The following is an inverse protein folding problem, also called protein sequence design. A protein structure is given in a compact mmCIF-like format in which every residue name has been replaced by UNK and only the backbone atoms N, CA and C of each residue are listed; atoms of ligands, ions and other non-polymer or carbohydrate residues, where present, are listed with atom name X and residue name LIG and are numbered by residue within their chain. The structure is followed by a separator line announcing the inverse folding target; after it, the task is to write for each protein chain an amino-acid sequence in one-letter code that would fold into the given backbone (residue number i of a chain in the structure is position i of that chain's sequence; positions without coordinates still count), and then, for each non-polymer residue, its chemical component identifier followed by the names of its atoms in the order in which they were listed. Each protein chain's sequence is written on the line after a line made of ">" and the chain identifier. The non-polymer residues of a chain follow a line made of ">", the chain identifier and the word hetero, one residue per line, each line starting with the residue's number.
data_IF_767071397045
#
_entry.id   IF_767071397045
#
_cell.length_a   1.000
_cell.length_b   1.000
_cell.length_c   1.000
_cell.angle_alpha   90.00
_cell.angle_beta   90.00
_cell.angle_gamma   90.00
#
_symmetry.space_group_name_H-M   'P 1'
#
loop_
_entity.id
_entity.type
_entity.pdbx_description
1 polymer ?
#
# COMPACT_ATOMS: atom_id res chain seq x y z
N UNK A 1 39.54 37.74 -2.27
CA UNK A 1 39.15 36.42 -1.23
C UNK A 1 37.08 36.12 -1.75
N UNK A 2 37.17 34.93 -1.92
CA UNK A 2 36.52 34.08 -2.17
C UNK A 2 36.30 33.01 -1.31
N UNK A 3 35.08 32.93 -0.41
CA UNK A 3 35.24 32.39 0.36
C UNK A 3 34.44 30.64 -0.05
N UNK A 4 35.17 30.25 -0.10
CA UNK A 4 34.49 28.42 -0.43
C UNK A 4 33.83 28.06 0.35
N UNK A 5 32.54 27.72 0.03
CA UNK A 5 30.98 26.75 0.78
C UNK A 5 31.80 25.31 0.70
N UNK A 6 32.24 24.80 1.40
CA UNK A 6 32.71 23.18 1.28
C UNK A 6 31.63 22.60 2.86
N UNK A 7 30.69 22.23 1.29
CA UNK A 7 29.60 21.56 1.63
C UNK A 7 29.69 19.75 1.47
N UNK A 8 30.46 19.55 2.53
CA UNK A 8 30.95 17.86 2.51
C UNK A 8 29.99 17.23 2.74
N UNK A 9 29.13 16.79 1.87
CA UNK A 9 27.92 16.18 1.94
C UNK A 9 28.87 14.85 2.02
N UNK A 10 29.14 13.96 3.11
CA UNK A 10 29.34 12.61 3.14
C UNK A 10 28.26 11.93 3.07
N UNK A 11 27.90 11.35 1.68
CA UNK A 11 27.04 10.53 1.39
C UNK A 11 28.29 9.40 1.50
N UNK A 12 27.71 8.39 2.80
CA UNK A 12 28.39 7.69 3.07
C UNK A 12 28.34 6.14 2.22
N UNK A 13 28.97 5.75 1.80
CA UNK A 13 28.82 4.47 0.61
C UNK A 13 28.48 3.34 1.66
N UNK A 14 27.29 2.58 1.55
CA UNK A 14 26.94 1.41 1.51
C UNK A 14 26.69 0.95 0.62
N UNK A 15 27.84 0.59 0.07
CA UNK A 15 27.84 -0.44 -1.39
C UNK A 15 28.24 -1.56 -0.83
N UNK A 16 27.80 -2.27 0.15
CA UNK A 16 28.04 -3.45 0.20
C UNK A 16 26.76 -4.80 -0.04
N UNK A 17 26.75 -5.17 -1.01
CA UNK A 17 25.95 -6.59 -1.31
C UNK A 17 25.03 -6.12 -2.25
N UNK A 18 25.26 -6.37 -3.38
CA UNK A 18 24.47 -6.36 -5.24
C UNK A 18 23.78 -8.50 -4.66
N UNK A 19 23.15 -8.45 -3.71
CA UNK A 19 22.40 -9.82 -3.74
C UNK A 19 21.66 -9.80 -3.23
N UNK A 20 20.14 -10.03 -4.09
CA UNK A 20 19.06 -9.99 -3.64
C UNK A 20 18.54 -8.73 -3.19
N UNK A 21 17.25 -7.71 -4.00
CA UNK A 21 16.66 -6.83 -3.11
C UNK A 21 15.90 -7.61 -2.44
N UNK A 22 16.41 -7.61 -1.09
CA UNK A 22 15.64 -8.02 -0.03
C UNK A 22 13.68 -7.54 -0.35
N UNK A 23 12.89 -8.64 0.67
CA UNK A 23 11.24 -8.55 0.39
C UNK A 23 11.10 -7.33 0.50
N UNK A 24 11.77 -6.99 1.43
CA UNK A 24 11.27 -5.03 1.34
C UNK A 24 11.19 -4.41 0.86
N UNK A 25 12.23 -4.36 -0.32
CA UNK A 25 12.45 -3.58 -1.48
C UNK A 25 11.22 -3.59 -2.40
N UNK A 26 11.54 -5.26 -2.47
CA UNK A 26 10.99 -5.86 -3.58
C UNK A 26 8.75 -5.25 -3.70
N UNK A 27 8.60 -5.18 -2.28
CA UNK A 27 7.25 -5.04 -1.81
C UNK A 27 7.34 -3.18 -2.26
N UNK A 28 8.04 -2.43 -1.43
CA UNK A 28 8.47 -1.11 -1.69
C UNK A 28 8.38 -0.45 -3.29
N UNK A 29 8.81 -1.30 -4.23
CA UNK A 29 8.87 -1.17 -5.22
C UNK A 29 7.36 -1.04 -6.02
N UNK A 30 6.75 -2.57 -6.07
CA UNK A 30 4.98 -2.64 -6.36
C UNK A 30 4.10 -2.29 -5.20
N UNK A 31 4.44 -1.59 -4.18
CA UNK A 31 3.54 -0.40 -3.65
C UNK A 31 3.63 0.45 -4.21
N UNK A 32 4.54 1.26 -4.77
CA UNK A 32 4.59 2.61 -5.53
C UNK A 32 3.73 2.39 -6.90
N UNK A 33 3.74 1.09 -7.47
CA UNK A 33 3.12 1.00 -8.46
C UNK A 33 1.50 0.83 -8.17
N UNK A 34 1.03 0.15 -7.19
CA UNK A 34 -0.25 0.27 -6.41
C UNK A 34 -1.05 1.61 -6.37
N UNK A 35 -0.46 2.58 -5.23
CA UNK A 35 -0.47 4.00 -5.10
C UNK A 35 -0.95 4.86 -6.44
N UNK A 36 -0.64 4.13 -8.19
CA UNK A 36 -1.45 4.52 -8.83
C UNK A 36 -2.45 3.89 -9.04
N UNK A 37 -3.19 2.73 -8.91
CA UNK A 37 -4.45 1.74 -9.02
C UNK A 37 -4.92 2.52 -8.04
N UNK A 38 -4.65 2.56 -6.96
CA UNK A 38 -5.28 3.10 -5.47
C UNK A 38 -6.27 4.09 -5.64
N UNK A 39 -5.74 5.43 -6.57
CA UNK A 39 -6.69 6.22 -6.82
C UNK A 39 -8.10 6.33 -7.55
N UNK A 40 -8.49 4.97 -7.88
CA UNK A 40 -9.53 4.94 -8.92
C UNK A 40 -10.60 4.25 -7.96
N UNK A 41 -10.03 4.65 -6.56
CA UNK A 41 -11.37 3.70 -5.07
C UNK A 41 -11.82 4.45 -4.72
N UNK A 42 -13.02 4.45 -4.72
CA UNK A 42 -14.34 5.31 -3.65
C UNK A 42 -13.77 4.50 -2.60
N UNK A 43 -13.40 4.93 -1.50
CA UNK A 43 -13.32 3.94 0.11
C UNK A 43 -14.50 3.49 0.85
N UNK A 44 -15.46 4.02 0.29
CA UNK A 44 -17.05 4.12 0.52
C UNK A 44 -17.66 3.15 -0.26
N UNK A 45 -17.89 3.15 -1.95
CA UNK A 45 -17.83 2.29 -2.57
C UNK A 45 -17.28 0.60 -2.16
N UNK A 46 -17.96 -0.44 -1.91
CA UNK A 46 -17.42 -1.50 -1.31
C UNK A 46 -17.16 -2.12 -3.21
N UNK A 47 -17.76 -2.39 -4.26
CA UNK A 47 -17.38 -2.41 -5.27
C UNK A 47 -16.20 -2.14 -5.91
N UNK A 48 -15.54 -0.68 -5.43
CA UNK A 48 -14.60 -0.13 -6.28
C UNK A 48 -13.24 -1.00 -5.59
N UNK A 49 -13.18 -1.54 -4.44
CA UNK A 49 -11.81 -2.60 -3.85
C UNK A 49 -11.74 -3.72 -4.90
N UNK A 50 -12.58 -4.13 -5.38
CA UNK A 50 -12.01 -5.25 -7.09
C UNK A 50 -11.22 -4.98 -7.59
N UNK A 51 -10.76 -3.59 -8.43
CA UNK A 51 -10.33 -2.66 -8.76
C UNK A 51 -8.48 -3.03 -8.55
N UNK A 52 -8.60 -2.96 -6.89
CA UNK A 52 -7.02 -3.41 -7.04
C UNK A 52 -7.04 -4.48 -6.22
N UNK A 53 -7.57 -5.80 -6.13
CA UNK A 53 -7.61 -6.95 -5.72
C UNK A 53 -6.49 -7.16 -5.70
N UNK A 54 -6.31 -7.80 -7.10
CA UNK A 54 -4.98 -8.09 -7.61
C UNK A 54 -3.61 -7.54 -7.20
N UNK A 55 -3.60 -6.58 -7.48
CA UNK A 55 -2.55 -5.64 -6.66
C UNK A 55 -1.86 -6.21 -5.05
N UNK A 56 -3.16 -5.79 -4.41
CA UNK A 56 -3.73 -5.92 -3.12
C UNK A 56 -2.95 -7.51 -2.91
N UNK A 57 -3.44 -8.60 -3.36
CA UNK A 57 -2.81 -9.77 -3.01
C UNK A 57 -1.58 -9.88 -3.24
N UNK A 58 -0.68 -9.71 -4.10
CA UNK A 58 0.52 -9.04 -4.63
C UNK A 58 1.46 -8.75 -3.74
N UNK A 59 0.32 -7.65 -3.10
CA UNK A 59 1.64 -6.69 -1.72
C UNK A 59 1.00 -7.59 -0.35
N UNK A 60 0.23 -8.33 0.07
CA UNK A 60 0.19 -9.00 0.97
C UNK A 60 1.08 -10.18 1.45
N UNK A 61 1.30 -10.67 0.13
CA UNK A 61 1.80 -11.86 -0.29
C UNK A 61 3.75 -11.10 -0.26
N UNK A 62 4.48 -10.47 -0.41
CA UNK A 62 5.48 -9.65 -0.22
C UNK A 62 5.96 -8.73 1.03
N UNK A 63 4.62 -8.42 1.26
CA UNK A 63 4.51 -7.27 2.94
C UNK A 63 5.62 -7.52 3.57
N UNK A 64 6.09 -6.85 4.59
CA UNK A 64 6.91 -7.46 5.56
C UNK A 64 5.62 -7.62 7.23
N UNK A 65 6.45 -7.89 8.09
CA UNK A 65 5.23 -8.91 8.80
C UNK A 65 4.37 -7.75 9.55
N UNK A 66 4.99 -6.56 9.75
CA UNK A 66 4.00 -5.39 10.40
C UNK A 66 3.17 -4.83 9.56
N UNK A 67 2.76 -5.40 8.61
CA UNK A 67 1.33 -4.68 7.78
C UNK A 67 0.42 -5.92 6.60
N UNK A 68 1.50 -7.20 6.66
CA UNK A 68 1.45 -8.14 6.29
C UNK A 68 -0.50 -8.42 6.38
N UNK A 69 -0.95 -8.34 7.10
CA UNK A 69 -2.04 -8.70 8.51
C UNK A 69 -3.10 -7.59 7.70
N UNK A 70 -2.62 -6.36 7.48
CA UNK A 70 -3.66 -5.32 7.20
C UNK A 70 -4.00 -4.86 5.39
N UNK A 71 -2.96 -5.79 4.59
CA UNK A 71 -2.91 -6.48 3.52
C UNK A 71 -4.01 -7.12 3.34
N UNK A 72 -4.14 -8.18 4.22
CA UNK A 72 -4.90 -9.56 4.31
C UNK A 72 -6.48 -8.91 4.83
N UNK A 73 -6.85 -7.46 5.29
CA UNK A 73 -7.77 -6.83 5.45
C UNK A 73 -8.54 -6.35 4.88
N UNK A 74 -7.20 -5.83 3.74
CA UNK A 74 -7.78 -5.06 2.73
C UNK A 74 -8.11 -6.45 1.41
N UNK A 75 -7.81 -7.03 1.09
CA UNK A 75 -7.83 -8.35 0.41
C UNK A 75 -8.88 -8.78 0.58
N UNK A 76 -9.11 -9.41 1.96
CA UNK A 76 -10.50 -10.04 2.51
C UNK A 76 -12.10 -9.41 2.05
N UNK A 77 -11.61 -8.07 2.26
CA UNK A 77 -12.83 -6.93 1.97
C UNK A 77 -12.74 -7.32 0.56
N UNK A 78 -12.25 -6.90 -0.31
CA UNK A 78 -12.04 -6.82 -1.54
C UNK A 78 -12.57 -7.89 -2.25
N UNK A 79 -11.95 -9.33 -1.86
CA UNK A 79 -13.24 -10.86 -2.09
C UNK A 79 -14.36 -11.04 -1.78
N UNK A 80 -15.29 -10.17 -0.39
CA UNK A 80 -16.08 -9.86 -0.42
C UNK A 80 -16.53 -8.93 -1.20
N UNK A 81 -16.52 -7.96 -1.57
CA UNK A 81 -17.32 -7.62 -2.27
C UNK A 81 -17.28 -8.28 -3.55
N UNK A 82 -16.05 -8.66 -4.74
CA UNK A 82 -16.16 -9.83 -5.86
C UNK A 82 -17.35 -10.53 -5.58
N UNK A 83 -16.98 -11.33 -4.32
CA UNK A 83 -18.02 -12.54 -4.48
C UNK A 83 -19.51 -11.76 -4.53
N UNK A 84 -19.88 -10.87 -4.01
CA UNK A 84 -21.06 -9.90 -4.03
C UNK A 84 -21.58 -9.40 -5.31
N UNK A 85 -20.36 -9.18 -6.68
CA UNK A 85 -20.66 -9.34 -7.84
C UNK A 85 -21.65 -7.92 -7.93
N UNK A 86 -22.92 -8.04 -8.36
CA UNK A 86 -23.98 -6.92 -8.96
C UNK A 86 -24.77 -6.80 -8.02
N UNK A 87 -25.21 -7.73 -6.54
CA UNK A 87 -25.87 -7.91 -5.48
C UNK A 87 -25.79 -5.99 -4.61
N UNK A 88 -26.89 -5.98 -5.19
CA UNK A 88 -26.46 -4.16 -4.34
C UNK A 88 -26.85 -3.93 -3.16
N UNK A 89 -27.52 -5.36 -2.53
CA UNK A 89 -28.17 -4.94 -1.17
C UNK A 89 -26.51 -5.82 -0.19
N UNK A 90 -25.86 -6.59 -0.62
CA UNK A 90 -24.75 -7.29 -0.30
C UNK A 90 -23.67 -5.77 -0.11
N UNK A 91 -23.34 -5.81 -1.74
CA UNK A 91 -22.61 -4.61 -1.76
C UNK A 91 -22.60 -3.20 -0.58
N UNK A 92 -24.39 -3.00 -0.43
CA UNK A 92 -24.60 -1.69 0.16
C UNK A 92 -24.07 -2.29 1.85
N UNK A 93 -24.78 -3.79 1.87
CA UNK A 93 -23.87 -4.16 3.39
C UNK A 93 -22.26 -4.44 3.58
N UNK A 94 -21.79 -4.10 3.04
CA UNK A 94 -20.48 -4.22 2.86
C UNK A 94 -19.46 -2.79 3.08
N UNK A 95 -20.34 -1.62 1.92
CA UNK A 95 -20.03 -0.51 1.76
C UNK A 95 -20.45 0.23 3.86
N UNK A 96 -20.96 -0.49 4.84
CA UNK A 96 -21.22 -0.31 5.88
C UNK A 96 -19.96 -0.81 7.02
N UNK A 97 -19.02 -1.42 6.34
CA UNK A 97 -17.96 -2.21 6.52
C UNK A 97 -16.81 -2.03 6.79
N UNK A 98 -16.52 -0.77 5.79
CA UNK A 98 -15.39 -0.19 5.52
C UNK A 98 -14.48 0.54 6.53
N UNK A 99 -14.76 0.34 7.95
CA UNK A 99 -14.00 0.54 9.05
C UNK A 99 -12.54 0.15 9.19
N UNK A 100 -12.83 -1.02 9.48
CA UNK A 100 -11.54 -2.23 9.64
C UNK A 100 -10.21 -1.66 8.06
N UNK A 101 -10.73 -1.57 7.20
CA UNK A 101 -10.56 -1.61 5.91
C UNK A 101 -9.56 -0.17 6.12
N UNK A 102 -10.56 1.25 6.20
CA UNK A 102 -9.88 2.40 6.21
C UNK A 102 -8.57 2.15 7.46
N UNK A 103 -8.87 1.34 8.77
CA UNK A 103 -7.73 1.19 9.41
C UNK A 103 -6.46 0.81 9.04
N UNK A 104 -6.00 -0.05 8.51
CA UNK A 104 -5.52 -1.63 7.55
C UNK A 104 -4.85 -0.20 6.30
N UNK A 105 -5.29 0.68 5.56
CA UNK A 105 -5.08 1.52 4.86
C UNK A 105 -4.35 2.51 5.51
N UNK A 106 -4.88 2.62 6.43
CA UNK A 106 -3.62 3.94 7.53
C UNK A 106 -2.54 3.20 7.86
N UNK A 107 -2.35 2.29 8.27
CA UNK A 107 -1.43 1.65 8.63
C UNK A 107 -0.14 1.41 7.49
N UNK A 108 -0.94 1.05 6.12
CA UNK A 108 -0.21 0.56 5.22
C UNK A 108 0.45 2.06 4.52
N UNK A 109 -0.33 3.19 4.40
CA UNK A 109 0.16 3.95 3.89
C UNK A 109 1.31 4.97 4.76
N UNK A 110 0.94 4.53 6.42
CA UNK A 110 1.71 5.11 7.72
C UNK A 110 3.37 4.48 6.96
N UNK A 111 3.24 3.09 7.02
CA UNK A 111 4.34 2.30 6.69
C UNK A 111 4.94 2.22 5.30
N UNK A 112 4.46 2.97 4.45
CA UNK A 112 4.57 3.14 2.70
C UNK A 112 5.54 4.14 2.84
N UNK A 113 5.31 5.35 3.96
CA UNK A 113 5.92 6.53 4.18
C UNK A 113 7.14 6.43 4.81
N UNK A 114 7.05 5.84 5.96
CA UNK A 114 7.91 5.81 6.69
C UNK A 114 9.52 4.80 6.42
N UNK A 115 8.62 3.68 5.95
CA UNK A 115 9.91 2.45 5.29
C UNK A 115 10.12 2.81 4.16
N UNK A 116 9.27 3.01 3.51
CA UNK A 116 9.53 2.81 1.65
C UNK A 116 9.62 4.24 1.16
N UNK A 117 9.47 5.47 1.69
CA UNK A 117 9.31 6.37 1.43
C UNK A 117 8.37 6.24 0.15
N UNK A 118 7.62 5.82 0.23
CA UNK A 118 6.22 5.82 -0.87
C UNK A 118 5.06 7.02 -0.37
N UNK A 119 4.81 7.89 -1.64
CA UNK A 119 3.47 8.52 -1.13
C UNK A 119 2.03 7.66 -1.41
N UNK A 120 1.37 6.70 -0.75
CA UNK A 120 0.02 5.73 -1.40
C UNK A 120 -1.06 7.35 -1.03
N UNK A 121 -1.75 7.03 -1.86
CA UNK A 121 -3.02 8.06 -1.82
C UNK A 121 -4.03 7.71 -0.44
N UNK A 122 -4.16 9.09 0.52
CA UNK A 122 -5.18 7.82 1.49
C UNK A 122 -6.56 7.80 1.29
N UNK A 123 -7.00 6.88 1.27
CA UNK A 123 -8.72 6.16 1.21
C UNK A 123 -9.30 7.17 2.35
N UNK A 124 -9.78 7.98 2.22
CA UNK A 124 -10.92 8.79 3.31
C UNK A 124 -11.93 9.17 2.58
#
# INVERSE_FOLDING_TARGET
>A
MRTTIATVVTLLAGTTLLTACTEEQAYCVDLAGYAASATQVDPTNAADYVKILDDAKKLRDSAPADVKDDWGVVVTFAEKAQKAGSDRVELARLSQQTGPVITAYKAITTHAKDACKVDVPKLN
#
